data_IF_406962812004
#
_entry.id   IF_406962812004
#
_cell.length_a   1.000
_cell.length_b   1.000
_cell.length_c   1.000
_cell.angle_alpha   90.00
_cell.angle_beta   90.00
_cell.angle_gamma   90.00
#
_symmetry.space_group_name_H-M   'P 1'
#
loop_
_entity.id
_entity.type
_entity.pdbx_description
1 polymer ?
#
# COMPACT_ATOMS: atom_id res chain seq x y z
N UNK A 1 -8.92 -6.25 -9.54
CA UNK A 1 -8.49 -7.70 -8.80
C UNK A 1 -9.75 -8.61 -8.98
N UNK A 2 -9.15 -10.01 -9.27
CA UNK A 2 -9.89 -11.36 -9.39
C UNK A 2 -10.47 -11.61 -7.88
N UNK A 3 -11.66 -11.97 -8.07
CA UNK A 3 -12.49 -12.80 -7.02
C UNK A 3 -11.87 -13.86 -6.19
N UNK A 4 -10.64 -14.18 -6.71
CA UNK A 4 -9.55 -15.27 -6.16
C UNK A 4 -8.60 -14.25 -5.07
N UNK A 5 -8.21 -13.08 -4.84
CA UNK A 5 -7.18 -12.98 -4.68
C UNK A 5 -7.13 -12.71 -2.98
N UNK A 6 -6.46 -12.92 -2.44
CA UNK A 6 -6.64 -13.15 -0.52
C UNK A 6 -6.92 -11.52 0.11
N UNK A 7 -8.06 -11.63 0.33
CA UNK A 7 -7.83 -10.23 1.22
C UNK A 7 -7.70 -10.39 2.82
N UNK A 8 -7.02 -8.91 3.11
CA UNK A 8 -6.08 -8.98 4.00
C UNK A 8 -7.04 -7.40 4.73
N UNK A 9 -7.88 -7.91 6.26
CA UNK A 9 -8.16 -6.73 6.82
C UNK A 9 -7.10 -5.73 7.71
N UNK A 10 -6.84 -4.49 7.58
CA UNK A 10 -5.99 -3.81 7.97
C UNK A 10 -6.40 -2.71 8.62
N UNK A 11 -5.43 -2.48 10.25
CA UNK A 11 -6.41 -1.84 11.34
C UNK A 11 -5.03 -0.97 11.37
N UNK A 12 -5.62 0.32 10.55
CA UNK A 12 -4.38 1.76 11.14
C UNK A 12 -4.97 2.80 11.77
N UNK A 13 -4.13 3.76 12.16
CA UNK A 13 -4.59 5.22 12.92
C UNK A 13 -5.28 5.69 11.83
N UNK A 14 -6.26 6.34 12.70
CA UNK A 14 -7.16 6.86 11.21
C UNK A 14 -6.28 8.32 10.79
N UNK A 15 -5.59 9.36 11.14
CA UNK A 15 -4.13 9.93 11.05
C UNK A 15 -3.81 9.17 9.99
N UNK A 16 -3.22 8.21 9.91
CA UNK A 16 -2.30 7.22 8.70
C UNK A 16 -3.26 7.37 7.80
N UNK A 17 -4.57 6.76 7.96
CA UNK A 17 -5.33 6.50 6.46
C UNK A 17 -5.49 7.93 6.11
N UNK A 18 -5.75 8.87 6.53
CA UNK A 18 -6.05 10.11 6.45
C UNK A 18 -4.74 10.73 4.93
N UNK A 19 -3.82 10.50 5.87
CA UNK A 19 -2.88 10.80 4.95
C UNK A 19 -2.18 10.06 3.67
N UNK A 20 -2.64 9.09 3.45
CA UNK A 20 -2.70 7.64 2.48
C UNK A 20 -3.50 8.02 1.53
N UNK A 21 -4.84 8.33 2.07
CA UNK A 21 -5.97 9.27 0.91
C UNK A 21 -5.46 10.16 0.18
N UNK A 22 -5.04 11.35 0.90
CA UNK A 22 -4.75 12.72 0.05
C UNK A 22 -3.34 12.16 -0.46
N UNK A 23 -2.81 11.29 -0.45
CA UNK A 23 -1.57 10.93 -1.72
C UNK A 23 -2.10 9.78 -2.69
N UNK A 24 -3.21 9.32 -2.57
CA UNK A 24 -3.63 8.22 -3.59
C UNK A 24 -4.78 8.96 -4.39
N UNK A 25 -5.60 10.50 -4.03
CA UNK A 25 -5.96 11.31 -4.38
C UNK A 25 -5.27 12.23 -5.62
N UNK A 26 -3.89 12.37 -5.06
CA UNK A 26 -3.43 13.46 -5.70
C UNK A 26 -2.47 11.76 -7.23
N UNK A 27 -2.30 10.98 -6.62
CA UNK A 27 -1.72 9.89 -7.67
C UNK A 27 -2.91 9.49 -8.67
N UNK A 28 -3.96 9.50 -8.65
CA UNK A 28 -5.30 9.05 -9.24
C UNK A 28 -5.26 7.21 -9.10
N UNK A 29 -5.18 7.08 -8.27
CA UNK A 29 -5.25 5.61 -7.95
C UNK A 29 -6.14 5.06 -6.65
N UNK A 30 -6.49 3.85 -6.69
CA UNK A 30 -6.98 2.99 -5.65
C UNK A 30 -5.91 2.58 -4.62
N UNK A 31 -6.52 3.08 -3.27
CA UNK A 31 -6.15 3.16 -1.90
C UNK A 31 -5.46 1.81 -1.68
N UNK A 32 -6.23 0.30 -2.44
CA UNK A 32 -5.34 -0.94 -2.34
C UNK A 32 -3.78 -1.02 -3.47
N UNK A 33 -4.04 -0.32 -4.21
CA UNK A 33 -3.09 -0.12 -5.56
C UNK A 33 -1.93 0.45 -4.71
N UNK A 34 -2.30 2.15 -3.92
CA UNK A 34 -0.83 2.58 -3.06
C UNK A 34 -0.24 1.67 -2.41
N UNK A 35 -1.03 0.98 -1.92
CA UNK A 35 -0.82 0.39 -0.63
C UNK A 35 0.27 -0.78 -0.80
N UNK A 36 -0.57 -1.32 -2.31
CA UNK A 36 0.38 -2.61 -3.11
C UNK A 36 2.09 -2.53 -3.49
N UNK A 37 1.76 -0.63 -3.73
CA UNK A 37 3.39 -0.58 -4.35
C UNK A 37 4.15 0.27 -3.30
N UNK A 38 3.71 0.87 -1.89
CA UNK A 38 4.16 0.50 -0.93
C UNK A 38 4.66 -0.70 -0.51
N UNK A 39 4.09 -1.61 -0.62
CA UNK A 39 5.00 -3.13 -0.04
C UNK A 39 5.93 -3.24 -0.92
N UNK A 40 5.99 -3.30 -2.50
CA UNK A 40 6.46 -3.79 -3.16
C UNK A 40 8.44 -2.85 -3.19
N UNK A 41 7.92 -1.79 -3.15
CA UNK A 41 9.30 -0.71 -2.91
C UNK A 41 9.78 -1.13 -1.50
N UNK A 42 8.79 -0.94 -0.19
CA UNK A 42 9.86 -1.38 0.83
C UNK A 42 10.32 -3.13 0.78
N UNK A 43 9.38 -3.91 0.11
CA UNK A 43 9.97 -5.45 -0.17
C UNK A 43 11.29 -5.22 -0.86
N UNK A 44 11.68 -4.63 -1.65
CA UNK A 44 12.86 -4.14 -2.70
C UNK A 44 13.75 -3.87 -1.92
N UNK A 45 13.83 -2.66 -1.58
CA UNK A 45 14.63 -2.09 -0.36
C UNK A 45 15.39 -3.02 0.68
N UNK A 46 14.83 -4.10 1.18
CA UNK A 46 14.77 -4.94 2.07
C UNK A 46 16.02 -5.70 1.38
N UNK A 47 15.63 -6.50 0.20
CA UNK A 47 16.57 -7.92 -0.75
C UNK A 47 17.48 -6.59 -0.78
N UNK A 48 17.66 -5.88 -1.28
CA UNK A 48 19.22 -4.72 -1.58
C UNK A 48 19.49 -4.05 -0.10
N UNK A 49 19.48 -4.35 1.10
CA UNK A 49 19.68 -4.43 2.25
C UNK A 49 20.47 -5.58 2.74
N UNK A 50 19.44 -6.62 2.20
CA UNK A 50 20.64 -7.87 2.63
C UNK A 50 21.59 -8.49 1.57
N UNK A 51 22.16 -8.21 0.83
CA UNK A 51 22.90 -8.35 -0.30
C UNK A 51 24.15 -7.78 -0.07
#
# INVERSE_FOLDING_TARGET
MARKDPQINIRVPEETLDKLKIETEKEHRSLTAQVNLLIEEWLLKRTKHQA
#
